data_IF_560680135072
#
_entry.id   IF_560680135072
#
_cell.length_a   1.000
_cell.length_b   1.000
_cell.length_c   1.000
_cell.angle_alpha   90.00
_cell.angle_beta   90.00
_cell.angle_gamma   90.00
#
_symmetry.space_group_name_H-M   'P 1'
#
loop_
_entity.id
_entity.type
_entity.pdbx_description
1 polymer ?
#
# COMPACT_ATOMS: atom_id res chain seq x y z
N UNK A 1 -12.31 14.01 -3.13
CA UNK A 1 -10.79 14.13 -2.81
C UNK A 1 -10.41 12.73 -3.77
N UNK A 2 -9.07 13.33 -3.87
CA UNK A 2 -8.88 11.97 -4.87
C UNK A 2 -7.50 11.29 -4.40
N UNK A 3 -7.71 10.36 -4.20
CA UNK A 3 -6.18 9.71 -3.89
C UNK A 3 -5.73 9.11 -5.17
N UNK A 4 -4.73 9.64 -5.44
CA UNK A 4 -3.82 8.49 -6.83
C UNK A 4 -3.01 8.01 -6.17
N UNK A 5 -2.89 6.76 -7.27
CA UNK A 5 -2.11 5.59 -7.44
C UNK A 5 -1.56 5.48 -8.83
N UNK A 6 -0.40 5.06 -8.66
CA UNK A 6 -0.17 4.40 -10.01
C UNK A 6 0.93 3.36 -9.68
N UNK A 7 1.17 2.39 -10.20
CA UNK A 7 1.84 1.56 -10.58
C UNK A 7 3.34 1.17 -11.26
N UNK A 8 4.57 0.97 -10.82
CA UNK A 8 5.86 0.82 -11.11
C UNK A 8 5.73 0.24 -12.06
N UNK A 9 6.58 0.64 -13.25
CA UNK A 9 6.22 0.08 -14.50
C UNK A 9 7.84 -1.65 -14.10
N UNK A 10 8.53 -1.22 -13.86
CA UNK A 10 9.64 -1.84 -13.18
C UNK A 10 9.39 -3.14 -12.43
N UNK A 11 8.80 -2.52 -11.20
CA UNK A 11 8.78 -3.81 -10.28
C UNK A 11 7.56 -4.03 -9.88
N UNK A 12 6.39 -3.36 -10.98
CA UNK A 12 5.18 -3.65 -10.33
C UNK A 12 4.73 -3.27 -9.08
N UNK A 13 5.34 -2.46 -8.49
CA UNK A 13 5.05 -2.09 -7.10
C UNK A 13 4.08 -1.14 -7.24
N UNK A 14 2.53 -1.11 -6.30
CA UNK A 14 1.64 -0.16 -6.53
C UNK A 14 2.23 1.56 -5.38
N UNK A 15 2.28 2.18 -6.20
CA UNK A 15 2.06 3.56 -4.93
C UNK A 15 1.33 4.05 -4.85
N UNK A 16 1.09 4.87 -3.33
CA UNK A 16 -0.49 5.24 -3.17
C UNK A 16 -0.30 6.37 -2.69
N UNK A 17 -0.78 7.67 -3.30
CA UNK A 17 -0.49 9.03 -2.66
C UNK A 17 -1.22 9.49 -1.01
N UNK A 18 -1.04 9.88 -0.38
CA UNK A 18 -1.96 9.25 0.91
C UNK A 18 -2.39 11.33 0.85
N UNK A 19 -3.68 11.73 0.98
CA UNK A 19 -4.12 12.78 1.08
C UNK A 19 -3.48 13.29 2.30
N UNK A 20 -3.34 15.47 2.03
CA UNK A 20 -3.00 15.52 3.03
C UNK A 20 -3.59 15.41 4.42
N UNK A 21 -4.73 15.46 4.52
CA UNK A 21 -5.47 15.15 5.84
C UNK A 21 -6.02 13.40 5.43
N UNK A 22 -5.62 12.57 6.58
CA UNK A 22 -6.20 11.42 7.10
C UNK A 22 -6.51 10.65 8.13
N UNK A 23 -8.37 11.59 7.91
CA UNK A 23 -9.09 11.59 8.96
C UNK A 23 -10.90 11.66 8.34
N UNK A 24 -11.54 11.12 9.12
CA UNK A 24 -13.10 11.27 8.89
C UNK A 24 -12.95 10.45 7.23
N UNK A 25 -13.88 11.31 6.68
CA UNK A 25 -13.99 10.65 5.19
C UNK A 25 -12.97 10.59 4.19
N UNK A 26 -12.13 11.69 4.18
CA UNK A 26 -10.56 10.82 3.58
C UNK A 26 -9.88 9.67 3.77
N UNK A 27 -9.95 9.40 4.82
CA UNK A 27 -9.45 8.15 5.27
C UNK A 27 -10.44 6.92 4.74
N UNK A 28 -11.64 6.79 4.83
CA UNK A 28 -12.52 6.23 4.38
C UNK A 28 -12.13 6.29 2.90
N UNK A 29 -11.87 6.91 1.83
CA UNK A 29 -12.11 7.10 0.49
C UNK A 29 -10.73 6.47 0.44
N UNK A 30 -9.42 6.59 1.25
CA UNK A 30 -8.29 6.10 1.41
C UNK A 30 -8.25 4.65 1.03
N UNK A 31 -9.03 4.19 2.38
CA UNK A 31 -9.19 2.60 2.69
C UNK A 31 -9.84 2.25 1.63
N UNK A 32 -10.91 2.48 1.02
CA UNK A 32 -11.69 1.88 -0.11
C UNK A 32 -10.59 1.81 -1.72
N UNK A 33 -9.94 2.79 -1.41
CA UNK A 33 -8.77 3.04 -2.73
C UNK A 33 -7.32 1.76 -2.58
N UNK A 34 -6.95 1.36 -1.26
CA UNK A 34 -6.44 0.64 -1.04
C UNK A 34 -6.97 -1.20 -0.62
N UNK A 35 -7.88 -1.09 -0.77
CA UNK A 35 -9.26 -2.33 -1.04
C UNK A 35 -8.99 -2.63 -2.20
N UNK A 36 -9.40 -1.85 -3.10
CA UNK A 36 -9.97 -1.68 -4.51
C UNK A 36 -8.43 -2.70 -5.10
N UNK A 37 -7.32 -1.81 -5.21
CA UNK A 37 -6.07 -2.21 -5.00
C UNK A 37 -5.62 -3.54 -4.88
N UNK A 38 -5.80 -4.06 -3.46
CA UNK A 38 -5.45 -5.35 -3.11
C UNK A 38 -6.58 -6.19 -3.63
N UNK A 39 -7.60 -5.98 -3.98
CA UNK A 39 -8.79 -6.71 -4.78
C UNK A 39 -8.85 -6.87 -5.84
N UNK A 40 -7.81 -6.38 -6.74
CA UNK A 40 -7.00 -6.75 -8.13
C UNK A 40 -5.78 -7.49 -8.23
N UNK A 41 -5.71 -7.98 -7.10
CA UNK A 41 -4.82 -9.11 -6.59
C UNK A 41 -2.95 -8.06 -6.85
N UNK A 42 -2.91 -7.00 -6.17
CA UNK A 42 -2.14 -5.71 -5.60
C UNK A 42 -1.93 -6.25 -5.05
N UNK A 43 -0.51 -7.04 -4.19
CA UNK A 43 0.13 -7.14 -2.75
C UNK A 43 1.13 -6.24 -2.09
N UNK A 44 2.21 -5.50 -2.97
CA UNK A 44 2.89 -5.28 -3.03
C UNK A 44 2.60 -3.57 -2.75
N UNK A 45 2.54 -2.76 -1.86
CA UNK A 45 2.29 -1.33 -2.06
C UNK A 45 2.77 -0.60 -1.10
N UNK A 46 3.29 0.69 -1.59
CA UNK A 46 4.00 2.03 -0.86
C UNK A 46 3.08 3.02 -0.77
N UNK A 47 2.51 3.14 0.62
CA UNK A 47 1.70 4.49 1.15
C UNK A 47 3.09 5.67 1.08
N UNK A 48 2.38 6.83 0.21
CA UNK A 48 3.72 7.97 0.07
C UNK A 48 2.84 9.18 0.68
N UNK A 49 3.76 9.19 2.19
CA UNK A 49 2.86 10.15 3.02
C UNK A 49 3.45 11.70 2.66
N UNK A 50 4.47 11.91 1.75
CA UNK A 50 5.01 13.29 1.42
C UNK A 50 3.70 14.56 1.54
N UNK A 51 2.82 14.35 1.22
CA UNK A 51 1.97 15.67 1.66
C UNK A 51 1.17 15.35 2.56
N UNK A 52 0.90 14.69 3.24
CA UNK A 52 0.54 13.96 4.59
C UNK A 52 0.71 15.17 5.67
N UNK A 53 -0.22 16.24 6.28
CA UNK A 53 0.35 16.36 7.42
C UNK A 53 -0.61 16.60 8.75
N UNK A 54 -1.52 15.79 8.30
CA UNK A 54 -2.32 15.65 9.19
C UNK A 54 -3.21 14.22 9.27
N UNK A 55 -3.15 13.24 10.63
CA UNK A 55 -3.84 11.89 10.51
C UNK A 55 -4.25 11.62 11.88
N UNK A 56 -5.19 10.90 11.88
CA UNK A 56 -6.22 10.41 13.38
C UNK A 56 -6.12 8.65 13.56
N UNK A 57 -6.77 8.34 14.28
CA UNK A 57 -7.18 6.94 14.01
C UNK A 57 -7.60 6.05 12.59
N UNK A 58 -8.69 6.85 12.62
CA UNK A 58 -9.10 6.48 11.71
C UNK A 58 -7.96 6.44 10.56
N UNK A 59 -7.10 7.42 10.09
CA UNK A 59 -5.98 7.06 9.14
C UNK A 59 -5.46 6.07 9.37
N UNK A 60 -4.50 5.51 10.40
CA UNK A 60 -3.81 4.69 10.74
C UNK A 60 -4.50 3.56 10.46
N UNK A 61 -5.68 3.01 11.16
CA UNK A 61 -6.84 1.71 10.88
C UNK A 61 -7.02 2.05 9.28
N UNK A 62 -6.97 2.58 8.59
CA UNK A 62 -7.50 3.04 7.26
C UNK A 62 -5.74 2.09 6.42
N UNK A 63 -4.61 2.08 6.34
CA UNK A 63 -3.79 1.11 6.45
C UNK A 63 -3.64 -0.03 6.70
N UNK A 64 -3.48 0.21 8.54
CA UNK A 64 -3.35 -1.49 8.89
C UNK A 64 -4.33 -2.39 8.01
N UNK A 65 -5.74 -2.00 8.05
CA UNK A 65 -6.64 -2.67 7.73
C UNK A 65 -6.43 -3.93 6.62
N UNK A 66 -5.63 -3.81 5.84
CA UNK A 66 -5.16 -4.62 4.75
C UNK A 66 -3.81 -5.18 4.80
N UNK A 67 -3.16 -4.78 5.54
CA UNK A 67 -1.88 -5.60 6.14
C UNK A 67 -1.50 -6.81 6.21
N UNK A 68 -2.84 -7.25 6.55
CA UNK A 68 -2.84 -9.21 6.84
C UNK A 68 -2.65 -9.54 5.36
N UNK A 69 -3.82 -9.12 4.90
CA UNK A 69 -4.17 -9.73 3.52
C UNK A 69 -3.61 -9.48 2.45
N UNK A 70 -2.54 -8.05 2.54
CA UNK A 70 -1.09 -8.95 1.30
C UNK A 70 -0.09 -9.07 1.90
N UNK A 71 0.29 -9.33 3.11
CA UNK A 71 1.18 -10.36 3.88
C UNK A 71 1.00 -11.47 3.27
N UNK A 72 -0.19 -12.09 3.83
CA UNK A 72 -0.72 -13.65 3.37
C UNK A 72 -0.76 -13.96 2.12
N UNK A 73 -0.58 -12.89 0.74
CA UNK A 73 -0.16 -13.25 -0.51
C UNK A 73 0.77 -13.28 -1.34
N UNK A 74 1.84 -13.19 -0.07
CA UNK A 74 3.13 -12.77 0.28
C UNK A 74 4.15 -11.68 -0.06
N UNK A 75 3.13 -10.69 -0.46
CA UNK A 75 3.62 -8.73 -0.46
C UNK A 75 3.96 -8.54 1.35
N UNK A 76 3.64 -6.51 0.91
CA UNK A 76 3.47 -6.11 2.21
C UNK A 76 2.82 -4.72 2.29
N UNK A 77 2.46 -3.52 3.11
CA UNK A 77 2.15 -2.63 2.66
C UNK A 77 3.79 -2.11 3.29
N UNK A 78 3.97 -1.10 2.62
CA UNK A 78 5.30 0.04 2.98
C UNK A 78 4.60 1.52 3.20
N UNK A 79 5.24 2.23 4.34
CA UNK A 79 5.23 3.52 4.21
C UNK A 79 6.46 4.68 3.43
N UNK A 80 6.21 5.36 3.34
CA UNK A 80 7.45 6.49 2.78
C UNK A 80 7.06 8.07 3.19
N UNK A 81 8.12 8.49 3.09
CA UNK A 81 7.98 10.21 3.20
C UNK A 81 7.27 10.62 4.85
N UNK A 82 7.54 9.98 5.72
CA UNK A 82 6.66 10.54 6.51
C UNK A 82 7.39 11.33 7.01
N UNK A 83 6.40 12.64 7.89
CA UNK A 83 6.98 13.77 8.77
C UNK A 83 7.10 13.31 9.53
N UNK A 84 8.02 14.07 10.60
CA UNK A 84 8.07 14.31 12.11
C UNK A 84 6.93 13.99 12.76
N UNK A 85 6.01 14.61 13.17
CA UNK A 85 4.51 14.40 13.64
C UNK A 85 4.21 13.10 13.14
N UNK A 86 4.07 12.85 12.17
CA UNK A 86 3.30 10.87 11.52
C UNK A 86 4.36 9.95 12.24
N UNK A 87 5.29 10.29 12.50
CA UNK A 87 6.64 9.34 12.53
C UNK A 87 6.30 9.58 14.13
N UNK A 88 6.48 10.65 14.92
CA UNK A 88 5.88 10.11 16.34
C UNK A 88 4.51 9.36 16.81
N UNK A 89 3.19 9.50 15.87
CA UNK A 89 2.27 8.89 16.15
C UNK A 89 2.19 7.68 15.77
N UNK A 90 3.10 7.24 14.97
CA UNK A 90 3.36 5.24 14.61
C UNK A 90 4.59 4.94 15.67
N UNK A 91 4.62 6.11 16.43
CA UNK A 91 6.04 5.48 17.27
C UNK A 91 4.79 4.90 18.43
N UNK A 92 4.19 6.09 18.86
CA UNK A 92 2.95 6.13 20.28
C UNK A 92 2.17 5.05 20.02
N UNK A 93 2.09 4.94 19.11
CA UNK A 93 1.05 3.69 18.61
C UNK A 93 1.26 2.19 18.42
N UNK A 94 3.28 2.15 18.77
CA UNK A 94 3.74 0.84 18.81
C UNK A 94 3.16 0.29 16.75
N UNK A 95 2.67 0.95 15.82
CA UNK A 95 2.36 0.52 14.55
C UNK A 95 4.18 0.76 14.01
N UNK A 96 4.93 1.68 14.47
CA UNK A 96 6.18 0.99 13.83
C UNK A 96 6.75 -0.30 14.37
N UNK A 97 6.03 -1.34 14.77
CA UNK A 97 6.58 -2.57 14.64
C UNK A 97 5.84 -3.31 13.71
N UNK A 98 4.57 -2.59 12.83
CA UNK A 98 3.80 -3.20 11.96
C UNK A 98 4.39 -3.06 10.79
N UNK A 99 4.62 -1.71 10.52
CA UNK A 99 5.08 -1.01 9.26
C UNK A 99 6.80 -1.19 8.86
N UNK A 100 7.18 -1.57 7.70
CA UNK A 100 8.40 -1.13 7.58
C UNK A 100 8.38 0.58 6.75
N UNK A 101 9.02 1.43 7.51
CA UNK A 101 9.35 2.78 7.02
C UNK A 101 10.18 3.12 6.36
N UNK A 102 10.20 3.93 4.94
CA UNK A 102 11.63 4.26 4.81
C UNK A 102 11.40 5.80 4.50
N UNK A 103 12.56 6.56 4.03
CA UNK A 103 12.85 7.92 3.57
C UNK A 103 12.69 8.62 2.34
N UNK A 104 12.20 7.37 1.77
CA UNK A 104 11.72 7.91 0.19
C UNK A 104 10.57 6.90 -0.45
N UNK A 105 9.92 7.20 -1.49
CA UNK A 105 9.43 6.35 -2.37
C UNK A 105 10.21 5.14 -3.06
N UNK A 106 11.31 5.52 -3.47
CA UNK A 106 11.80 4.89 -4.26
C UNK A 106 13.27 4.27 -3.48
N UNK A 107 13.09 4.49 -2.10
CA UNK A 107 13.61 3.50 -1.56
C UNK A 107 13.05 2.35 -0.89
N UNK A 108 11.60 2.77 -0.92
CA UNK A 108 10.31 1.55 0.15
C UNK A 108 10.01 0.76 -1.46
N UNK A 109 9.93 1.04 -2.60
CA UNK A 109 9.83 0.33 -3.87
C UNK A 109 10.91 -0.79 -4.28
N UNK A 110 12.28 -0.50 -4.13
CA UNK A 110 13.52 -0.76 -3.91
C UNK A 110 13.32 -2.09 -3.10
N UNK A 111 13.11 -1.90 -1.87
CA UNK A 111 13.07 -2.95 -0.87
C UNK A 111 12.08 -3.78 -0.95
N UNK A 112 11.42 -3.60 -2.24
CA UNK A 112 10.30 -5.23 -2.82
C UNK A 112 11.27 -6.17 -3.05
N UNK A 113 12.45 -6.13 -3.96
CA UNK A 113 13.40 -6.54 -4.77
C UNK A 113 12.75 -7.61 -5.75
N UNK A 114 13.13 -8.34 -5.89
CA UNK A 114 12.06 -9.51 -6.73
C UNK A 114 11.31 -10.08 -6.49
N UNK A 115 10.35 -9.75 -5.40
CA UNK A 115 9.16 -10.19 -4.82
C UNK A 115 7.92 -9.84 -5.51
N UNK A 116 8.38 -8.68 -6.03
CA UNK A 116 6.91 -8.05 -6.66
C UNK A 116 6.55 -8.22 -8.16
N UNK A 117 7.85 -8.93 -9.26
CA UNK A 117 8.19 -9.44 -10.32
C UNK A 117 7.28 -10.78 -10.29
N UNK A 118 7.85 -11.55 -9.22
CA UNK A 118 7.41 -13.08 -8.90
C UNK A 118 5.98 -13.39 -9.04
N UNK A 119 5.56 -12.70 -8.20
CA UNK A 119 3.90 -12.63 -8.25
C UNK A 119 2.80 -12.50 -9.26
N UNK A 120 3.51 -11.48 -10.33
CA UNK A 120 2.54 -11.16 -11.32
C UNK A 120 2.62 -12.18 -12.57
N UNK A 121 3.83 -13.07 -12.71
CA UNK A 121 4.11 -14.49 -13.53
C UNK A 121 2.86 -15.54 -13.28
N UNK A 122 2.69 -15.50 -11.64
CA UNK A 122 1.91 -16.77 -11.50
C UNK A 122 0.17 -15.95 -11.52
N UNK A 123 -0.22 -15.03 -11.29
CA UNK A 123 -1.95 -14.84 -11.36
C UNK A 123 -2.10 -14.83 -13.27
N UNK A 124 -1.22 -14.34 -13.86
CA UNK A 124 -1.36 -14.54 -15.30
C UNK A 124 -1.43 -15.69 -15.94
N UNK A 125 -0.91 -16.73 -15.10
CA UNK A 125 -1.18 -18.72 -15.61
C UNK A 125 -1.83 -18.75 -15.26
N UNK A 126 -3.20 -18.37 -14.35
CA UNK A 126 -4.28 -18.84 -13.18
C UNK A 126 -5.90 -18.27 -14.79
N UNK A 127 -5.75 -17.24 -15.05
CA UNK A 127 -6.73 -16.83 -15.97
C UNK A 127 -7.09 -17.61 -17.72
N UNK A 128 -5.89 -17.92 -17.80
CA UNK A 128 -5.76 -18.29 -19.62
C UNK A 128 -6.69 -19.77 -19.61
N UNK A 129 -7.17 -20.91 -18.24
CA UNK A 129 -7.50 -22.08 -18.54
C UNK A 129 -9.09 -21.84 -18.88
N UNK A 130 -9.85 -21.17 -19.29
CA UNK A 130 -11.10 -21.56 -19.88
C UNK A 130 -11.60 -21.12 -21.30
N UNK A 131 -10.68 -22.17 -22.15
CA UNK A 131 -10.57 -22.96 -23.06
C UNK A 131 -11.76 -24.02 -23.42
N UNK A 132 -12.42 -23.74 -23.99
CA UNK A 132 -13.36 -24.56 -25.01
C UNK A 132 -14.48 -26.05 -24.34
N UNK A 133 -15.46 -26.00 -24.19
CA UNK A 133 -16.64 -26.60 -24.94
C UNK A 133 -16.65 -27.86 -24.83
N UNK A 134 -18.25 -28.82 -25.29
CA UNK A 134 -19.30 -27.91 -25.71
C UNK A 134 -20.74 -27.85 -24.66
#
# INVERSE_FOLDING_TARGET
>A
MDVYAWKDRESGVYVIEAPQRLEGETAVAFRSKVKSIVDEGHYCLVIDLKDTVYMDSSGLGAMVSRIATTRSNGGDIRLANLNPFIQELIQVTNLNRVFQIFDSTEAAIASFGDKARKKQTEENTVSSNVVTHP
#
